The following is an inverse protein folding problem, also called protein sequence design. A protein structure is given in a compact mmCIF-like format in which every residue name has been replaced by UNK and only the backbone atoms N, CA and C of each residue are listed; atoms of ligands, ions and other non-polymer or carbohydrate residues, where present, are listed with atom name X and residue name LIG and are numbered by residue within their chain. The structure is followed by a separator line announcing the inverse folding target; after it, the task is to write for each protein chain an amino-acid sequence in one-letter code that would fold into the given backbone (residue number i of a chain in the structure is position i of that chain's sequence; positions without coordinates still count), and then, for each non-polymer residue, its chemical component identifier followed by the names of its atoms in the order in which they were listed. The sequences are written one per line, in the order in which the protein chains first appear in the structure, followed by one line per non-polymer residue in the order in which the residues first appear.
data_IF_691056506279
#
_entry.id   IF_691056506279
#
_cell.length_a   1.000
_cell.length_b   1.000
_cell.length_c   1.000
_cell.angle_alpha   90.00
_cell.angle_beta   90.00
_cell.angle_gamma   90.00
#
_symmetry.space_group_name_H-M   'P 1'
#
loop_
_entity.id
_entity.type
_entity.pdbx_description
1 polymer ?
#
# COMPACT_ATOMS: atom_id res chain seq x y z
N UNK A 1 -8.37 9.02 -18.71
CA UNK A 1 -7.22 8.41 -18.53
C UNK A 1 -7.46 7.28 -17.76
N UNK A 2 -7.03 5.95 -17.78
CA UNK A 2 -7.08 4.98 -16.93
C UNK A 2 -6.16 5.37 -15.95
N UNK A 3 -6.47 4.26 -15.01
CA UNK A 3 -5.27 3.92 -13.88
C UNK A 3 -3.59 3.57 -13.52
N UNK A 4 -2.93 4.43 -13.56
CA UNK A 4 -1.42 4.00 -13.85
C UNK A 4 -1.21 2.22 -13.19
N UNK A 5 0.05 1.69 -14.00
CA UNK A 5 0.84 0.73 -13.38
C UNK A 5 0.96 0.38 -12.02
N UNK A 6 1.04 2.02 -11.59
CA UNK A 6 1.32 1.69 -10.00
C UNK A 6 -0.04 1.88 -9.20
N UNK A 7 -0.84 2.28 -9.57
CA UNK A 7 -1.82 2.34 -8.97
C UNK A 7 -2.45 1.05 -9.00
N UNK A 8 -2.52 0.50 -10.04
CA UNK A 8 -3.31 -0.96 -10.07
C UNK A 8 -2.51 -2.32 -9.53
N UNK A 9 -0.99 -2.21 -9.09
CA UNK A 9 0.02 -2.67 -8.63
C UNK A 9 -0.57 -2.45 -7.11
N UNK A 10 -0.69 -1.00 -6.46
CA UNK A 10 -0.73 -0.77 -5.38
C UNK A 10 -2.23 -1.22 -5.10
N UNK A 11 -3.73 -1.11 -5.41
CA UNK A 11 -4.74 -1.83 -5.27
C UNK A 11 -4.29 -3.49 -5.06
N UNK A 12 -3.54 -4.10 -5.97
CA UNK A 12 -3.92 -5.49 -6.30
C UNK A 12 -3.20 -5.89 -4.90
N UNK A 13 -2.29 -5.52 -4.60
CA UNK A 13 -1.09 -5.89 -3.34
C UNK A 13 -1.65 -5.47 -1.86
N UNK A 14 -2.79 -4.27 -2.10
CA UNK A 14 -3.52 -3.50 -0.59
C UNK A 14 -4.88 -4.99 -0.52
N UNK A 15 -5.39 -5.66 -1.66
CA UNK A 15 -6.05 -6.69 -1.67
C UNK A 15 -5.46 -7.93 -1.02
N UNK A 16 -4.19 -8.22 -1.63
CA UNK A 16 -3.73 -9.65 -0.93
C UNK A 16 -3.15 -9.71 0.15
N UNK A 17 -2.54 -8.62 0.20
CA UNK A 17 -1.45 -8.35 1.86
C UNK A 17 -2.09 -8.71 2.74
N UNK A 18 -3.09 -8.20 3.02
CA UNK A 18 -4.19 -8.97 4.76
C UNK A 18 -4.28 -10.40 4.34
N UNK A 19 -4.06 -11.17 3.52
CA UNK A 19 -4.26 -12.38 3.66
C UNK A 19 -2.94 -13.30 3.26
N UNK A 20 -1.86 -12.62 3.71
CA UNK A 20 -0.99 -12.86 3.83
C UNK A 20 -0.55 -13.93 5.63
N UNK A 21 -0.04 -15.22 5.25
CA UNK A 21 -0.14 -15.90 6.89
C UNK A 21 1.45 -15.69 6.92
N UNK A 22 2.73 -15.86 5.77
CA UNK A 22 3.86 -15.45 6.34
C UNK A 22 3.91 -14.18 6.77
N UNK A 23 4.87 -14.05 7.31
CA UNK A 23 5.19 -13.04 8.33
C UNK A 23 6.28 -12.18 7.55
N UNK A 24 7.10 -12.58 7.06
CA UNK A 24 8.44 -12.20 6.43
C UNK A 24 7.50 -11.34 4.87
N UNK A 25 6.74 -12.03 4.34
CA UNK A 25 5.94 -11.84 2.74
C UNK A 25 5.27 -10.96 3.47
N UNK A 26 4.71 -10.91 4.53
CA UNK A 26 3.81 -9.79 4.60
C UNK A 26 4.48 -8.29 4.86
N UNK A 27 5.50 -8.05 5.30
CA UNK A 27 7.02 -7.01 5.93
C UNK A 27 7.39 -6.85 4.46
N UNK A 28 7.80 -7.59 3.67
CA UNK A 28 7.78 -7.45 1.93
C UNK A 28 6.60 -6.88 1.75
N UNK A 29 5.43 -6.93 1.78
CA UNK A 29 4.55 -6.65 1.24
C UNK A 29 4.30 -5.13 1.08
N UNK A 30 4.07 -4.89 3.27
CA UNK A 30 3.94 -3.46 3.38
C UNK A 30 5.32 -2.20 2.73
N UNK A 31 6.60 -2.97 3.08
CA UNK A 31 7.58 -2.23 2.22
C UNK A 31 7.26 -1.41 0.96
N UNK A 32 6.98 -2.87 0.04
CA UNK A 32 6.70 -2.27 -1.44
C UNK A 32 5.50 -1.34 -1.40
N UNK A 33 4.34 -1.81 -0.88
CA UNK A 33 3.16 -1.07 -0.55
C UNK A 33 3.59 0.42 -0.28
N UNK A 34 4.45 0.97 0.80
CA UNK A 34 5.21 2.06 1.26
C UNK A 34 5.73 2.70 -0.20
N UNK A 35 6.87 2.13 -0.93
CA UNK A 35 7.29 2.33 -2.10
C UNK A 35 6.71 2.66 -3.61
N UNK A 36 5.49 1.91 -3.57
CA UNK A 36 4.23 2.07 -4.70
C UNK A 36 3.42 3.30 -4.04
N UNK A 37 3.41 4.05 -3.15
CA UNK A 37 2.60 5.20 -2.93
C UNK A 37 3.50 6.31 -3.19
N UNK A 38 4.60 6.36 -2.77
CA UNK A 38 5.81 7.19 -2.78
C UNK A 38 5.51 7.32 -4.53
N UNK A 39 5.68 6.40 -5.13
CA UNK A 39 5.79 6.27 -6.84
C UNK A 39 4.88 7.23 -7.28
N UNK A 40 3.28 6.77 -6.71
CA UNK A 40 2.38 7.23 -7.30
C UNK A 40 2.12 8.67 -6.90
N UNK A 41 2.61 8.96 -5.42
CA UNK A 41 2.12 10.51 -5.42
C UNK A 41 3.15 11.59 -6.37
N UNK A 42 4.37 10.76 -7.11
CA UNK A 42 5.15 11.61 -7.82
C UNK A 42 4.78 11.81 -9.20
N UNK A 43 3.70 10.83 -9.57
CA UNK A 43 3.45 10.43 -10.57
C UNK A 43 2.94 11.64 -11.24
N UNK A 44 2.72 11.88 -12.41
CA UNK A 44 2.16 13.40 -13.40
C UNK A 44 1.73 12.69 -14.42
N UNK A 45 0.40 13.52 -14.96
CA UNK A 45 -0.22 13.24 -16.02
C UNK A 45 0.45 13.94 -17.38
N UNK A 46 0.46 14.00 -18.31
CA UNK A 46 1.25 14.22 -19.79
C UNK A 46 0.76 15.84 -19.52
N UNK A 47 0.40 16.65 -18.69
CA UNK A 47 -0.24 18.18 -18.04
C UNK A 47 0.92 18.73 -17.25
N UNK A 48 1.35 17.59 -16.55
CA UNK A 48 2.28 17.67 -15.78
C UNK A 48 1.52 17.88 -14.04
N UNK A 49 0.35 17.71 -14.31
CA UNK A 49 -0.47 17.66 -13.18
C UNK A 49 -0.68 16.14 -12.38
N UNK A 50 -0.29 16.45 -11.17
CA UNK A 50 -0.50 15.09 -9.78
C UNK A 50 -1.76 13.89 -10.60
N UNK A 51 -1.45 12.44 -10.78
CA UNK A 51 -2.86 11.86 -11.18
C UNK A 51 -3.74 11.90 -10.09
N UNK A 52 -3.55 11.46 -8.98
CA UNK A 52 -4.07 11.17 -8.12
C UNK A 52 -3.80 12.49 -6.87
N UNK A 53 -5.28 12.91 -6.39
CA UNK A 53 -5.75 13.38 -5.44
C UNK A 53 -4.78 13.20 -3.99
N UNK A 54 -4.53 14.45 -3.69
CA UNK A 54 -3.78 14.62 -2.12
C UNK A 54 -4.53 13.18 -1.30
N UNK A 55 -5.97 13.62 -1.29
CA UNK A 55 -6.98 12.61 -0.21
C UNK A 55 -6.81 10.93 -0.83
N UNK A 56 -6.96 10.70 -2.00
CA UNK A 56 -6.16 9.48 -2.57
C UNK A 56 -4.76 9.05 -1.96
N UNK A 57 -4.02 9.38 -2.30
CA UNK A 57 -3.15 8.84 -1.37
C UNK A 57 -3.21 9.14 -0.13
N UNK A 58 -3.86 9.82 0.71
CA UNK A 58 -4.30 9.63 2.45
C UNK A 58 -4.78 8.33 2.50
N UNK A 59 -5.72 8.38 1.76
CA UNK A 59 -6.56 7.11 1.95
C UNK A 59 -5.94 5.89 2.09
N UNK A 60 -4.68 5.45 0.63
CA UNK A 60 -3.87 4.65 0.64
C UNK A 60 -2.97 4.34 1.39
N UNK A 61 -2.32 5.89 2.27
CA UNK A 61 -1.68 5.38 3.48
C UNK A 61 -2.32 5.05 4.86
N UNK A 62 -3.53 4.72 5.16
CA UNK A 62 -4.49 4.80 5.93
C UNK A 62 -4.90 3.49 5.49
N UNK A 63 -4.87 2.81 4.72
CA UNK A 63 -4.77 1.13 4.94
C UNK A 63 -3.46 0.61 4.83
N UNK A 64 -2.55 1.59 4.05
CA UNK A 64 -0.99 0.45 4.32
C UNK A 64 -1.37 0.17 5.92
N UNK A 65 -1.64 1.39 6.75
CA UNK A 65 -1.10 1.28 8.03
C UNK A 65 -2.14 0.17 8.48
N UNK A 66 -3.33 -0.17 8.17
CA UNK A 66 -4.21 -0.91 8.59
C UNK A 66 -3.43 -2.31 8.92
N UNK A 67 -2.54 -2.42 6.47
CA UNK A 67 -1.91 -3.71 6.50
C UNK A 67 -0.53 -4.29 7.75
N UNK A 68 -0.42 -3.12 8.67
CA UNK A 68 1.04 -3.11 8.59
C UNK A 68 0.71 -3.04 10.11
N UNK A 69 -0.45 -3.03 10.56
CA UNK A 69 -1.07 -3.14 11.68
C UNK A 69 -1.22 -4.58 12.24
N UNK A 70 -0.97 -5.54 11.44
CA UNK A 70 -1.38 -7.15 11.39
C UNK A 70 -0.24 -7.45 11.66
N UNK A 71 1.04 -6.79 11.68
CA UNK A 71 2.62 -7.00 12.05
C UNK A 71 2.97 -7.06 13.34
N UNK A 72 2.20 -5.85 13.83
CA UNK A 72 2.21 -5.71 15.63
C UNK A 72 1.54 -6.41 16.85
N UNK A 73 0.95 -7.51 15.56
CA UNK A 73 0.03 -8.26 16.56
C UNK A 73 1.22 -9.76 17.13
N UNK A 74 1.40 -9.50 18.33
CA UNK A 74 2.13 -10.18 18.94
C UNK A 74 1.73 -11.89 18.65
N UNK A 75 2.10 -12.50 17.92
CA UNK A 75 2.10 -14.44 18.39
C UNK A 75 1.94 -14.45 19.62
N UNK A 76 3.12 -14.42 20.23
CA UNK A 76 2.52 -14.85 22.22
C UNK A 76 2.08 -13.56 22.66
N UNK A 77 0.87 -13.96 23.63
CA UNK A 77 0.70 -13.88 24.74
C UNK A 77 -0.36 -15.24 24.75
N UNK A 78 0.15 -16.09 26.27
CA UNK A 78 -0.42 -17.48 26.71
C UNK A 78 -1.46 -16.80 27.92
N UNK A 79 -2.22 -17.83 27.33
CA UNK A 79 -2.97 -19.03 28.84
C UNK A 79 -3.41 -20.22 28.22
#
# INVERSE_FOLDING_TARGET
MGMSKTEVNLKRLLVTAPQQQNQAKLIHYVATLRELLEQLAEERNPDGLPRISKAKVNEYAENIEAVAAKLAVPTVCTC
#
